data_IF_604613045488
#
_entry.id   IF_604613045488
#
_cell.length_a   1.000
_cell.length_b   1.000
_cell.length_c   1.000
_cell.angle_alpha   90.00
_cell.angle_beta   90.00
_cell.angle_gamma   90.00
#
_symmetry.space_group_name_H-M   'P 1'
#
loop_
_entity.id
_entity.type
_entity.pdbx_description
1 polymer ?
#
# COMPACT_ATOMS: atom_id res chain seq x y z
N UNK A 1 1.91 -5.18 -22.57
CA UNK A 1 0.82 -5.18 -21.76
C UNK A 1 0.73 -6.82 -21.84
N UNK A 2 0.53 -7.19 -20.72
CA UNK A 2 0.16 -8.70 -20.54
C UNK A 2 -1.60 -9.04 -21.26
N UNK A 3 -2.65 -8.19 -21.26
CA UNK A 3 -3.65 -8.77 -21.64
C UNK A 3 -3.93 -8.40 -23.44
N UNK A 4 -3.02 -8.33 -23.96
CA UNK A 4 -2.73 -7.83 -25.41
C UNK A 4 -2.55 -9.86 -25.78
N UNK A 5 -2.18 -10.27 -25.41
CA UNK A 5 -1.43 -11.84 -25.46
C UNK A 5 -2.65 -12.96 -25.17
N UNK A 6 -2.68 -13.64 -25.77
CA UNK A 6 -3.66 -14.65 -25.72
C UNK A 6 -3.32 -15.86 -24.16
N UNK A 7 -4.67 -16.40 -23.66
CA UNK A 7 -4.61 -16.64 -22.36
C UNK A 7 -3.48 -18.47 -22.42
N UNK A 8 -3.63 -18.90 -23.78
CA UNK A 8 -2.76 -20.05 -24.19
C UNK A 8 -1.18 -19.79 -23.98
N UNK A 9 -1.19 -18.70 -24.47
CA UNK A 9 0.47 -18.34 -24.81
C UNK A 9 0.94 -18.13 -23.14
N UNK A 10 0.07 -17.22 -22.42
CA UNK A 10 0.80 -17.47 -20.85
C UNK A 10 0.64 -18.66 -20.49
N UNK A 11 -0.16 -19.54 -20.42
CA UNK A 11 0.07 -20.93 -20.08
C UNK A 11 0.95 -21.68 -20.40
N UNK A 12 1.73 -21.43 -21.70
CA UNK A 12 2.56 -22.83 -21.97
C UNK A 12 3.91 -21.85 -21.84
N UNK A 13 4.01 -20.32 -21.23
CA UNK A 13 5.27 -20.09 -21.30
C UNK A 13 5.53 -19.50 -19.48
N UNK A 14 4.28 -20.17 -18.66
CA UNK A 14 4.52 -20.37 -17.23
C UNK A 14 5.10 -21.58 -17.05
N UNK A 15 4.32 -22.73 -18.09
CA UNK A 15 5.12 -24.24 -17.85
C UNK A 15 6.28 -24.37 -18.76
N UNK A 16 7.03 -23.47 -19.80
CA UNK A 16 8.00 -23.49 -19.62
C UNK A 16 9.09 -22.79 -18.90
N UNK A 17 9.22 -21.74 -18.52
CA UNK A 17 9.96 -21.14 -17.31
C UNK A 17 9.84 -21.96 -15.98
N UNK A 18 8.76 -22.52 -15.84
CA UNK A 18 9.02 -23.47 -14.09
C UNK A 18 9.63 -24.60 -14.70
N UNK A 19 10.03 -25.02 -15.91
CA UNK A 19 10.65 -26.32 -16.03
C UNK A 19 11.72 -25.90 -16.39
N UNK A 20 12.30 -24.86 -15.89
CA UNK A 20 13.57 -24.00 -15.79
C UNK A 20 14.05 -23.61 -14.45
N UNK A 21 12.65 -22.92 -13.86
CA UNK A 21 13.09 -22.91 -12.24
C UNK A 21 11.65 -23.10 -11.40
N UNK A 22 11.35 -23.98 -10.69
CA UNK A 22 10.23 -24.00 -9.96
C UNK A 22 9.47 -22.98 -9.84
N UNK A 23 10.33 -22.34 -8.92
CA UNK A 23 9.63 -21.57 -8.20
C UNK A 23 9.98 -19.73 -8.75
N UNK A 24 10.25 -19.81 -10.25
CA UNK A 24 10.22 -18.87 -10.87
C UNK A 24 8.43 -17.85 -10.42
N UNK A 25 8.62 -16.55 -10.41
CA UNK A 25 7.50 -15.75 -9.75
C UNK A 25 7.11 -14.63 -11.10
N UNK A 26 5.57 -15.25 -11.32
CA UNK A 26 5.22 -14.28 -12.67
C UNK A 26 4.87 -13.29 -12.59
N UNK A 27 4.60 -11.74 -12.85
CA UNK A 27 4.17 -10.46 -12.60
C UNK A 27 3.76 -10.25 -14.21
N UNK A 28 2.08 -10.09 -14.01
CA UNK A 28 1.38 -9.62 -14.99
C UNK A 28 1.21 -8.10 -14.92
N UNK A 29 1.47 -7.26 -16.22
CA UNK A 29 1.32 -6.19 -16.19
C UNK A 29 -0.14 -6.20 -16.76
N UNK A 30 -1.12 -5.80 -16.08
CA UNK A 30 -2.64 -5.66 -16.40
C UNK A 30 -3.11 -4.79 -15.96
N UNK A 31 -3.69 -3.62 -16.54
CA UNK A 31 -4.52 -2.61 -16.10
C UNK A 31 -5.98 -2.92 -15.26
N UNK A 32 -6.61 -3.83 -15.77
CA UNK A 32 -7.87 -3.61 -15.39
C UNK A 32 -7.71 -5.03 -14.23
N UNK A 33 -9.49 -5.18 -14.04
CA UNK A 33 -9.24 -6.98 -13.03
C UNK A 33 -8.79 -7.98 -13.83
N UNK A 34 -8.15 -8.58 -12.80
CA UNK A 34 -6.96 -9.62 -13.78
C UNK A 34 -7.19 -10.63 -12.79
N UNK A 35 -8.59 -11.28 -12.58
CA UNK A 35 -8.66 -12.67 -12.07
C UNK A 35 -8.81 -13.96 -13.06
N UNK A 36 -8.68 -13.85 -14.29
CA UNK A 36 -8.94 -14.69 -15.09
C UNK A 36 -7.17 -15.38 -15.33
N UNK A 37 -6.43 -14.15 -15.25
CA UNK A 37 -4.87 -14.03 -15.30
C UNK A 37 -4.47 -14.55 -13.90
N UNK A 38 -5.21 -14.86 -12.87
CA UNK A 38 -4.59 -15.41 -11.40
C UNK A 38 -5.28 -16.57 -11.03
N UNK A 39 -5.71 -17.13 -11.68
CA UNK A 39 -6.32 -18.82 -11.40
C UNK A 39 -5.09 -19.34 -10.92
N UNK A 40 -3.82 -19.09 -11.10
CA UNK A 40 -2.65 -20.50 -11.12
C UNK A 40 -1.78 -20.97 -12.36
N UNK A 41 -2.48 -20.78 -13.44
CA UNK A 41 -2.21 -21.12 -14.53
C UNK A 41 -1.13 -20.20 -15.26
N UNK A 42 -1.51 -19.27 -15.07
CA UNK A 42 -0.98 -17.72 -15.90
C UNK A 42 0.37 -17.23 -14.80
N UNK A 43 -0.38 -15.99 -14.60
CA UNK A 43 0.39 -15.12 -13.55
C UNK A 43 0.21 -15.81 -11.94
N UNK A 44 1.29 -14.97 -11.31
CA UNK A 44 1.19 -14.92 -9.76
C UNK A 44 0.47 -14.14 -9.11
N UNK A 45 0.96 -12.54 -9.75
CA UNK A 45 0.42 -11.49 -9.35
C UNK A 45 0.68 -10.49 -10.36
N UNK A 46 -0.18 -9.48 -10.24
CA UNK A 46 0.11 -8.14 -11.55
C UNK A 46 0.35 -6.84 -10.77
N UNK A 47 0.81 -6.02 -11.31
CA UNK A 47 0.80 -4.44 -10.64
C UNK A 47 -0.15 -4.02 -10.31
N UNK A 48 -0.50 -3.55 -9.50
CA UNK A 48 -1.86 -3.48 -9.23
C UNK A 48 -2.59 -2.10 -8.85
N UNK A 49 -2.99 -1.58 -10.24
CA UNK A 49 -3.70 -0.51 -10.79
C UNK A 49 -4.74 0.13 -10.04
N UNK A 50 -5.51 -1.35 -9.38
CA UNK A 50 -6.29 -0.93 -8.74
C UNK A 50 -6.56 -0.48 -7.06
N UNK A 51 -4.84 -0.94 -6.70
CA UNK A 51 -4.67 -0.11 -5.72
C UNK A 51 -4.20 1.59 -5.93
N UNK A 52 -3.65 1.99 -6.68
CA UNK A 52 -3.20 2.85 -6.95
C UNK A 52 -4.47 3.64 -7.15
N UNK A 53 -5.31 2.93 -8.10
CA UNK A 53 -6.43 3.85 -8.48
C UNK A 53 -7.30 4.73 -7.21
N UNK A 54 -7.91 3.80 -6.41
CA UNK A 54 -8.00 3.89 -5.06
C UNK A 54 -7.54 4.90 -4.33
N UNK A 55 -6.18 4.51 -3.59
CA UNK A 55 -5.57 5.42 -3.39
C UNK A 55 -4.89 6.90 -3.72
N UNK A 56 -5.42 7.27 -4.94
CA UNK A 56 -5.03 8.19 -5.81
C UNK A 56 -6.36 9.11 -5.21
N UNK A 57 -7.66 8.37 -5.65
CA UNK A 57 -8.75 9.27 -4.86
C UNK A 57 -9.00 9.32 -3.67
N UNK A 58 -8.27 8.72 -2.77
CA UNK A 58 -8.34 9.07 -1.14
C UNK A 58 -7.37 9.55 -0.97
N UNK A 59 -5.62 9.42 -1.02
CA UNK A 59 -4.59 9.89 -0.77
C UNK A 59 -4.34 11.07 -1.56
N UNK A 60 -4.51 11.80 -3.03
CA UNK A 60 -3.89 12.41 -3.38
C UNK A 60 -5.02 13.70 -3.90
N UNK A 61 -5.91 13.31 -4.84
CA UNK A 61 -7.29 14.07 -5.25
C UNK A 61 -8.42 13.92 -4.16
N UNK A 62 -7.82 13.72 -2.94
CA UNK A 62 -9.20 13.62 -1.47
C UNK A 62 -10.72 13.63 -2.11
N UNK A 63 -11.01 13.02 -3.19
CA UNK A 63 -12.49 12.75 -4.17
C UNK A 63 -13.07 11.75 -3.21
N UNK A 64 -12.60 10.42 -2.44
CA UNK A 64 -13.37 9.58 -1.67
C UNK A 64 -13.05 10.26 -0.08
N UNK A 65 -13.79 9.88 0.54
CA UNK A 65 -14.30 9.48 2.00
C UNK A 65 -13.77 7.92 2.21
N UNK A 66 -13.59 8.18 3.94
CA UNK A 66 -12.95 6.91 4.16
C UNK A 66 -13.93 5.60 4.06
N UNK A 67 -15.18 5.88 3.98
CA UNK A 67 -16.45 4.51 3.89
C UNK A 67 -16.18 4.24 2.37
N UNK A 68 -15.96 5.27 1.55
CA UNK A 68 -15.55 4.84 0.22
C UNK A 68 -14.85 3.73 -0.07
N UNK A 69 -13.54 4.65 0.53
CA UNK A 69 -11.76 3.82 0.35
C UNK A 69 -12.07 2.96 0.66
N UNK A 70 -12.89 2.04 2.16
CA UNK A 70 -12.65 1.02 2.90
C UNK A 70 -13.92 0.46 1.80
N UNK A 71 -14.46 0.40 1.05
CA UNK A 71 -15.30 -0.22 0.64
C UNK A 71 -14.35 -0.73 -0.64
N UNK A 72 -14.28 0.21 -1.67
CA UNK A 72 -13.27 -0.16 -2.99
C UNK A 72 -12.51 -1.25 -2.47
N UNK A 73 -10.83 -1.15 -1.41
CA UNK A 73 -10.12 -2.01 -0.72
C UNK A 73 -10.81 -2.98 -0.53
N UNK A 74 -11.78 -3.26 0.30
CA UNK A 74 -12.57 -4.06 0.35
C UNK A 74 -12.65 -5.53 -1.18
N UNK A 75 -13.75 -4.69 -1.81
CA UNK A 75 -13.85 -4.99 -3.43
C UNK A 75 -12.55 -5.96 -3.73
N UNK A 76 -11.93 -4.93 -3.58
CA UNK A 76 -10.50 -5.62 -4.47
C UNK A 76 -9.81 -6.75 -3.73
N UNK A 77 -9.74 -6.81 -2.51
CA UNK A 77 -9.32 -7.49 -2.06
C UNK A 77 -9.82 -9.38 -1.71
N UNK A 78 -11.33 -8.97 -1.49
CA UNK A 78 -12.35 -9.86 -2.09
C UNK A 78 -12.16 -10.65 -3.62
N UNK A 79 -12.59 -9.75 -4.40
CA UNK A 79 -11.65 -10.40 -5.86
C UNK A 79 -10.95 -11.76 -6.30
N UNK A 80 -10.16 -11.81 -5.42
CA UNK A 80 -8.98 -12.80 -5.48
C UNK A 80 -8.70 -13.43 -4.12
N UNK A 81 -8.04 -14.96 -4.43
CA UNK A 81 -7.32 -15.63 -3.51
C UNK A 81 -6.87 -15.31 -2.55
N UNK A 82 -6.42 -15.25 -1.34
CA UNK A 82 -6.40 -15.07 -0.02
C UNK A 82 -4.33 -14.77 -0.64
N UNK A 83 -3.87 -15.37 -1.05
CA UNK A 83 -2.73 -16.13 -1.53
C UNK A 83 -2.17 -14.71 -2.77
N UNK A 84 -2.89 -14.51 -3.26
CA UNK A 84 -2.89 -13.69 -5.01
C UNK A 84 -2.96 -12.42 -4.13
N UNK A 85 -3.74 -11.75 -2.86
CA UNK A 85 -3.61 -10.57 -2.77
C UNK A 85 -2.85 -10.27 -2.16
N UNK A 86 -1.97 -11.39 -1.27
CA UNK A 86 -0.26 -11.13 -0.45
C UNK A 86 0.47 -10.79 -1.81
N UNK A 87 0.26 -11.53 -2.86
CA UNK A 87 1.26 -11.46 -4.23
C UNK A 87 1.06 -10.36 -4.77
N UNK A 88 -0.15 -9.54 -4.80
CA UNK A 88 0.12 -8.30 -5.29
C UNK A 88 0.94 -7.34 -5.35
N UNK A 89 1.42 -6.37 -6.68
CA UNK A 89 2.46 -5.74 -6.82
C UNK A 89 1.69 -4.25 -6.20
N UNK A 90 1.65 -4.05 -4.88
CA UNK A 90 0.89 -2.36 -4.84
C UNK A 90 1.83 -1.67 -5.33
N UNK A 91 1.17 -0.60 -5.81
CA UNK A 91 2.47 0.57 -6.66
C UNK A 91 1.66 1.82 -6.42
N UNK A 92 1.92 2.76 -6.21
CA UNK A 92 1.46 4.31 -6.12
C UNK A 92 2.27 4.77 -7.67
N UNK A 93 3.24 4.66 -8.13
CA UNK A 93 4.08 4.84 -9.37
C UNK A 93 4.41 3.77 -10.59
N UNK A 94 4.67 4.06 -11.65
CA UNK A 94 4.82 3.25 -12.43
C UNK A 94 5.45 4.50 -13.72
N UNK A 95 6.57 3.65 -14.56
CA UNK A 95 6.97 3.95 -15.55
C UNK A 95 5.57 4.61 -16.99
N UNK A 96 4.60 4.33 -16.62
CA UNK A 96 3.21 4.31 -17.47
C UNK A 96 2.36 5.49 -16.71
N UNK A 97 2.31 6.11 -15.77
CA UNK A 97 1.76 7.07 -15.06
C UNK A 97 2.11 8.46 -14.61
N UNK A 98 1.56 9.65 -14.23
CA UNK A 98 2.07 10.60 -13.41
C UNK A 98 2.43 10.19 -12.22
N UNK A 99 3.24 10.73 -11.36
CA UNK A 99 4.00 10.45 -10.14
C UNK A 99 2.58 10.92 -9.14
N UNK A 100 2.60 9.99 -8.33
CA UNK A 100 1.85 10.10 -7.18
C UNK A 100 1.82 11.48 -6.25
N UNK A 101 3.39 11.72 -5.69
CA UNK A 101 3.43 12.82 -5.32
C UNK A 101 2.77 14.33 -5.76
N UNK A 102 2.47 14.13 -7.65
CA UNK A 102 2.02 15.30 -8.28
C UNK A 102 0.68 15.25 -8.13
N UNK A 103 0.01 14.46 -8.12
CA UNK A 103 -1.38 14.37 -7.59
C UNK A 103 -2.33 14.52 -5.92
N UNK A 104 -0.77 14.35 -5.51
CA UNK A 104 -1.28 14.73 -4.15
C UNK A 104 -1.47 16.11 -3.57
N UNK A 105 -2.22 17.22 -2.93
CA UNK A 105 -3.01 18.17 -3.03
C UNK A 105 -1.60 18.88 -1.85
N UNK A 106 -0.70 17.89 -0.66
CA UNK A 106 0.45 18.28 -0.17
C UNK A 106 0.87 17.28 0.11
N UNK A 107 2.36 17.52 1.16
CA UNK A 107 3.71 16.46 0.77
C UNK A 107 2.91 15.41 1.89
N UNK A 108 2.23 15.90 2.72
CA UNK A 108 1.98 14.92 4.13
C UNK A 108 1.15 13.75 3.62
N UNK A 109 -0.33 14.25 2.55
CA UNK A 109 -1.07 12.98 2.08
C UNK A 109 -0.06 12.19 1.12
N UNK A 110 0.75 12.29 0.61
CA UNK A 110 2.06 11.62 -0.16
C UNK A 110 2.22 11.00 0.75
N UNK A 111 2.71 11.25 1.86
CA UNK A 111 3.36 10.37 2.96
C UNK A 111 3.00 9.61 3.82
N UNK A 112 1.38 9.58 3.65
CA UNK A 112 0.23 8.89 4.06
C UNK A 112 0.08 7.54 3.58
N UNK A 113 0.10 7.85 2.38
CA UNK A 113 -0.07 6.93 1.27
C UNK A 113 0.90 6.31 0.86
N UNK A 114 2.50 6.43 1.24
CA UNK A 114 3.62 5.94 1.55
C UNK A 114 3.15 4.66 2.92
N UNK A 115 2.87 5.37 3.79
CA UNK A 115 2.38 4.43 5.27
C UNK A 115 1.83 3.58 5.02
N UNK A 116 0.28 3.73 4.26
CA UNK A 116 -0.30 3.09 3.82
C UNK A 116 -0.01 1.64 2.95
N UNK A 117 0.52 2.29 1.73
CA UNK A 117 1.53 1.46 1.00
C UNK A 117 2.61 -0.13 1.81
N UNK A 118 3.21 0.72 2.96
CA UNK A 118 3.81 -0.23 3.58
C UNK A 118 3.21 -0.59 4.45
N UNK A 119 1.85 -0.67 5.02
CA UNK A 119 1.60 -1.26 6.03
C UNK A 119 -0.05 -2.25 5.24
N UNK A 120 -0.39 -2.11 4.39
CA UNK A 120 -1.47 -2.47 3.46
C UNK A 120 -0.88 -4.54 3.35
N UNK A 121 -1.74 -5.25 2.96
CA UNK A 121 -1.61 -6.56 2.55
C UNK A 121 -1.29 -6.38 0.78
N UNK A 122 -0.43 -7.29 0.53
CA UNK A 122 0.71 -7.53 -0.81
C UNK A 122 2.06 -6.78 -0.46
N UNK A 123 2.63 -6.91 -1.68
CA UNK A 123 4.59 -6.40 -2.45
C UNK A 123 4.13 -5.33 -2.42
N UNK A 124 4.74 -4.18 -1.67
CA UNK A 124 4.73 -2.66 -1.75
C UNK A 124 6.19 -2.81 -3.24
N UNK A 125 5.43 -1.66 -4.01
CA UNK A 125 6.36 -1.48 -5.02
C UNK A 125 7.15 0.00 -5.18
N UNK A 126 8.37 0.25 -5.05
CA UNK A 126 8.48 2.16 -5.03
C UNK A 126 9.26 1.94 -6.37
N UNK A 127 8.32 2.86 -7.07
CA UNK A 127 8.82 3.22 -8.30
C UNK A 127 10.37 4.29 -8.31
N UNK A 128 11.30 4.30 -8.68
CA UNK A 128 13.01 5.01 -8.43
C UNK A 128 12.46 6.77 -8.51
N UNK A 129 12.28 6.89 -7.62
CA UNK A 129 12.68 8.28 -7.35
C UNK A 129 11.42 8.95 -6.79
N UNK A 130 10.77 7.68 -5.68
CA UNK A 130 9.41 8.19 -5.32
C UNK A 130 10.07 8.73 -3.78
N UNK A 131 11.39 7.89 -3.37
CA UNK A 131 11.98 7.94 -2.23
C UNK A 131 12.40 9.32 -2.08
N UNK A 132 13.11 9.89 -3.19
CA UNK A 132 13.61 11.16 -3.25
C UNK A 132 12.36 11.99 -3.88
N UNK A 133 11.39 11.91 -3.58
CA UNK A 133 10.31 12.71 -4.21
C UNK A 133 10.23 13.50 -5.57
N UNK A 134 10.42 12.87 -6.40
CA UNK A 134 10.61 13.33 -7.91
C UNK A 134 9.53 13.62 -8.18
N UNK A 135 9.11 14.27 -8.86
CA UNK A 135 7.60 14.89 -9.29
C UNK A 135 7.48 14.91 -10.86
N UNK A 136 6.33 14.59 -11.36
CA UNK A 136 5.87 14.69 -13.03
C UNK A 136 4.79 14.43 -13.25
N UNK A 137 4.04 15.13 -14.07
CA UNK A 137 2.55 14.81 -14.68
C UNK A 137 2.23 14.15 -16.04
N UNK A 138 3.26 14.90 -17.25
CA UNK A 138 3.92 14.16 -18.36
C UNK A 138 4.17 12.81 -18.50
N UNK A 139 4.49 12.39 -19.73
CA UNK A 139 5.72 10.92 -20.01
C UNK A 139 7.09 11.46 -19.25
N UNK A 140 7.34 12.55 -20.28
CA UNK A 140 9.46 12.84 -20.25
C UNK A 140 9.27 13.15 -18.76
N UNK A 141 8.12 13.91 -17.81
CA UNK A 141 8.35 14.10 -16.48
C UNK A 141 8.73 13.19 -15.52
N UNK A 142 7.63 12.29 -15.63
CA UNK A 142 7.33 11.19 -14.41
C UNK A 142 8.99 9.92 -14.95
N UNK A 143 9.19 9.87 -16.26
CA UNK A 143 10.22 9.14 -16.58
C UNK A 143 11.84 9.58 -16.77
N UNK A 144 11.22 10.79 -15.78
CA UNK A 144 12.87 11.53 -15.94
C UNK A 144 14.05 10.95 -14.95
N UNK A 145 15.35 10.89 -15.17
CA UNK A 145 16.56 10.18 -14.35
C UNK A 145 16.15 10.29 -12.76
N UNK A 146 16.87 9.65 -12.38
CA UNK A 146 17.08 9.05 -10.98
C UNK A 146 18.08 10.66 -10.64
N UNK A 147 18.08 11.66 -9.77
CA UNK A 147 19.09 12.74 -9.43
C UNK A 147 20.42 12.44 -8.85
N UNK A 148 21.22 11.28 -9.25
CA UNK A 148 21.90 11.02 -8.55
C UNK A 148 23.07 12.04 -7.64
N UNK A 149 23.25 13.12 -8.47
CA UNK A 149 24.18 14.09 -8.31
C UNK A 149 23.58 15.09 -6.93
N UNK A 150 22.19 15.44 -6.67
CA UNK A 150 21.66 16.01 -5.59
C UNK A 150 20.46 15.13 -4.47
N UNK A 151 21.45 13.10 -4.30
CA UNK A 151 20.44 12.72 -3.68
C UNK A 151 20.67 13.22 -2.26
N UNK A 152 19.95 13.36 -1.35
CA UNK A 152 19.83 13.65 -0.31
C UNK A 152 19.09 12.72 0.45
N UNK A 153 19.90 11.79 0.98
CA UNK A 153 19.58 10.30 1.97
C UNK A 153 19.44 10.95 3.22
N UNK A 154 19.34 12.05 3.65
CA UNK A 154 18.84 12.44 5.05
C UNK A 154 17.38 13.36 4.77
N UNK A 155 17.44 12.88 4.00
CA UNK A 155 15.49 14.37 3.54
C UNK A 155 14.68 13.63 4.16
N UNK A 156 13.51 14.25 4.77
CA UNK A 156 12.59 13.48 5.88
C UNK A 156 11.74 12.68 4.52
N UNK A 157 11.69 12.73 3.65
CA UNK A 157 11.10 11.53 2.76
C UNK A 157 11.83 10.38 2.49
N UNK A 158 13.04 10.63 2.14
CA UNK A 158 13.86 9.06 2.24
C UNK A 158 13.89 8.81 3.47
N UNK A 159 13.91 9.02 4.80
CA UNK A 159 13.91 8.82 6.08
C UNK A 159 12.58 8.03 6.17
N UNK A 160 11.76 8.58 5.65
CA UNK A 160 10.26 7.96 5.61
C UNK A 160 9.81 6.49 5.05
N UNK A 161 10.85 6.79 4.11
CA UNK A 161 10.61 5.46 2.88
C UNK A 161 11.48 4.54 3.98
N UNK A 162 12.58 4.61 4.52
CA UNK A 162 13.93 3.55 5.06
C UNK A 162 13.06 3.20 6.23
N UNK A 163 12.85 4.09 6.93
CA UNK A 163 12.05 3.50 8.00
C UNK A 163 10.87 2.50 8.01
N UNK A 164 9.95 2.86 7.17
CA UNK A 164 8.31 2.08 6.73
C UNK A 164 8.68 0.55 6.09
N UNK A 165 9.72 0.71 5.38
CA UNK A 165 10.56 -0.04 4.57
C UNK A 165 10.86 -1.36 5.82
N UNK A 166 11.81 -0.90 6.44
CA UNK A 166 12.33 -1.19 7.80
C UNK A 166 11.35 -2.02 8.95
N UNK A 167 10.66 -1.23 9.33
CA UNK A 167 9.21 -1.40 9.84
C UNK A 167 8.38 -2.93 9.07
N UNK A 168 8.32 -2.47 8.16
CA UNK A 168 7.29 -3.93 7.46
C UNK A 168 8.20 -5.23 7.55
N UNK A 169 10.02 -5.12 7.03
CA UNK A 169 10.95 -6.40 7.36
C UNK A 169 10.72 -6.88 8.55
N UNK A 170 10.43 -6.08 9.54
CA UNK A 170 10.95 -6.66 11.36
C UNK A 170 9.43 -7.29 11.58
N UNK A 171 8.22 -6.58 10.87
CA UNK A 171 7.15 -6.55 11.81
C UNK A 171 6.87 -7.89 10.75
N UNK A 172 6.16 -9.27 11.19
CA UNK A 172 5.94 -10.18 10.51
C UNK A 172 4.23 -10.06 10.14
N UNK A 173 3.74 -9.45 10.99
CA UNK A 173 2.34 -8.99 11.38
C UNK A 173 1.95 -8.39 9.76
N UNK A 174 2.66 -7.39 9.60
CA UNK A 174 2.55 -6.45 8.57
C UNK A 174 2.89 -6.99 7.05
N UNK A 175 3.54 -8.19 7.01
CA UNK A 175 3.87 -8.74 5.72
C UNK A 175 2.99 -9.79 5.53
N UNK A 176 2.30 -10.95 6.79
CA UNK A 176 1.98 -11.81 6.96
C UNK A 176 0.20 -11.77 7.54
N UNK A 177 -0.04 -10.70 7.97
CA UNK A 177 -1.48 -10.93 9.03
C UNK A 177 -2.12 -10.48 7.89
N UNK A 178 -3.31 -10.71 8.65
CA UNK A 178 -4.50 -10.64 7.69
C UNK A 178 -4.67 -8.93 8.03
N UNK A 179 -6.31 -8.48 7.53
CA UNK A 179 -6.63 -7.49 7.69
C UNK A 179 -7.92 -7.04 8.25
N UNK A 180 -7.93 -6.03 8.95
CA UNK A 180 -9.56 -5.78 9.63
C UNK A 180 -9.66 -4.54 9.83
N UNK A 181 -10.85 -3.29 8.84
CA UNK A 181 -11.07 -2.41 9.27
C UNK A 181 -11.71 -1.87 10.53
N UNK A 182 -11.05 -0.73 11.14
CA UNK A 182 -11.57 -0.21 12.45
C UNK A 182 -12.41 0.82 12.26
N UNK A 183 -12.05 1.92 11.61
CA UNK A 183 -12.36 3.30 11.84
C UNK A 183 -12.81 3.91 9.89
N UNK A 184 -14.03 3.36 9.29
CA UNK A 184 -13.97 4.02 8.04
C UNK A 184 -15.29 4.77 8.14
N UNK A 185 -15.84 5.73 8.69
CA UNK A 185 -16.62 6.55 8.86
C UNK A 185 -17.31 7.16 7.39
N UNK A 186 -18.49 7.09 6.90
CA UNK A 186 -18.51 7.75 5.93
C UNK A 186 -18.86 9.31 6.29
N UNK A 187 -17.79 10.00 4.89
CA UNK A 187 -18.10 11.29 4.97
C UNK A 187 -16.82 11.64 5.83
N UNK A 188 -16.12 11.14 6.35
CA UNK A 188 -14.64 11.30 7.11
C UNK A 188 -13.64 11.08 6.02
N UNK A 189 -12.63 11.29 6.51
CA UNK A 189 -11.17 10.93 6.14
C UNK A 189 -10.29 11.03 6.88
N UNK A 190 -10.85 9.69 7.76
CA UNK A 190 -9.99 9.32 9.31
C UNK A 190 -10.00 7.77 8.76
N UNK A 191 -9.23 6.97 8.66
CA UNK A 191 -9.15 5.63 8.33
C UNK A 191 -8.07 5.39 9.41
N UNK A 192 -8.52 3.52 9.74
CA UNK A 192 -8.18 3.27 10.87
C UNK A 192 -8.27 1.86 10.23
N UNK A 193 -7.11 0.76 10.70
CA UNK A 193 -7.25 -0.48 10.39
C UNK A 193 -6.40 -1.38 11.13
N UNK A 194 -6.29 -2.70 11.33
CA UNK A 194 -5.48 -3.76 11.82
C UNK A 194 -4.73 -4.60 10.81
N UNK A 195 -3.78 -5.16 11.47
CA UNK A 195 -3.54 -6.01 10.75
C UNK A 195 -2.61 -6.89 11.81
N UNK A 196 -3.52 -8.45 11.70
CA UNK A 196 -3.27 -9.35 12.97
C UNK A 196 -2.90 -10.81 12.21
N UNK A 197 -1.85 -11.34 13.18
CA UNK A 197 -1.33 -12.30 12.85
C UNK A 197 -1.48 -13.73 14.04
N UNK A 198 -2.04 -14.79 13.67
CA UNK A 198 -2.29 -15.66 14.67
C UNK A 198 -1.06 -16.83 14.77
N UNK A 199 -0.99 -17.12 15.87
CA UNK A 199 0.61 -17.24 15.82
C UNK A 199 0.54 -19.14 16.15
N UNK A 200 1.03 -20.15 16.33
CA UNK A 200 1.06 -21.68 16.41
C UNK A 200 0.61 -21.53 18.15
N UNK A 201 0.91 -20.74 18.79
CA UNK A 201 0.54 -20.74 20.29
C UNK A 201 -0.89 -20.94 20.58
N UNK A 202 -1.88 -19.92 19.52
CA UNK A 202 -2.73 -19.23 19.35
C UNK A 202 -3.02 -17.55 19.94
N UNK A 203 -1.73 -17.46 20.42
CA UNK A 203 -1.80 -15.80 20.31
C UNK A 203 -1.61 -14.89 19.36
N UNK A 204 -2.43 -13.62 19.11
CA UNK A 204 -2.72 -12.63 18.22
C UNK A 204 -1.80 -11.59 18.63
N UNK A 205 -0.61 -11.61 17.03
CA UNK A 205 -0.50 -10.27 17.54
C UNK A 205 -0.67 -9.09 16.27
N UNK A 206 -1.00 -7.78 17.09
CA UNK A 206 -1.50 -7.19 16.06
C UNK A 206 -0.76 -6.02 16.07
N UNK A 207 -1.12 -4.47 14.62
CA UNK A 207 -0.60 -3.68 14.50
C UNK A 207 -1.58 -2.84 14.12
N UNK A 208 -2.08 -1.46 14.98
CA UNK A 208 -3.25 -1.15 14.82
C UNK A 208 -2.84 0.08 13.69
N UNK A 209 -3.52 0.72 12.61
CA UNK A 209 -2.73 1.77 12.03
C UNK A 209 -4.02 2.54 11.70
N UNK A 210 -3.45 4.07 12.02
CA UNK A 210 -4.78 5.53 12.10
C UNK A 210 -4.09 6.46 10.99
N UNK A 211 -4.53 6.67 10.41
CA UNK A 211 -4.35 7.26 9.00
C UNK A 211 -5.37 9.05 9.02
N UNK A 212 -4.79 10.04 10.07
CA UNK A 212 -5.67 11.19 9.18
C UNK A 212 -5.80 12.09 7.97
N UNK A 213 -6.46 12.32 7.47
CA UNK A 213 -6.38 12.92 6.31
C UNK A 213 -6.92 14.17 6.08
N UNK A 214 -7.89 14.23 7.55
CA UNK A 214 -8.54 15.34 7.78
C UNK A 214 -7.47 17.31 7.89
N UNK A 215 -7.95 18.11 7.73
CA UNK A 215 -7.56 19.18 8.44
C UNK A 215 -7.16 19.44 9.62
N UNK A 216 -7.60 18.89 10.44
CA UNK A 216 -8.03 19.15 11.66
C UNK A 216 -7.53 17.75 12.62
N UNK A 217 -7.20 18.11 13.91
CA UNK A 217 -7.08 17.43 14.91
C UNK A 217 -8.59 16.51 15.22
N UNK A 218 -8.34 15.11 15.73
CA UNK A 218 -9.69 14.39 15.23
C UNK A 218 -9.29 13.22 16.91
N UNK A 219 -9.88 13.14 17.77
CA UNK A 219 -10.36 12.05 18.67
C UNK A 219 -10.47 10.66 18.04
N UNK A 220 -9.46 10.18 18.39
CA UNK A 220 -9.62 8.07 17.95
C UNK A 220 -9.98 7.41 19.21
N UNK A 221 -11.07 6.78 19.14
CA UNK A 221 -11.40 5.68 20.26
C UNK A 221 -10.73 5.18 21.02
N UNK A 222 -10.53 5.17 22.36
CA UNK A 222 -9.34 5.64 23.69
C UNK A 222 -9.10 3.88 23.47
N UNK A 223 -10.26 3.10 23.40
CA UNK A 223 -10.17 1.75 23.45
C UNK A 223 -9.00 0.99 22.59
N UNK A 224 -8.55 1.67 21.15
CA UNK A 224 -7.93 0.97 20.40
C UNK A 224 -6.40 1.99 20.14
N UNK A 225 -6.78 2.36 21.41
CA UNK A 225 -5.18 3.20 21.62
C UNK A 225 -4.36 2.30 22.58
N UNK A 226 -4.98 1.57 23.08
CA UNK A 226 -4.12 0.78 24.23
C UNK A 226 -2.93 -0.59 23.32
N UNK A 227 -1.36 0.20 24.08
CA UNK A 227 -0.45 -0.92 23.19
C UNK A 227 0.59 0.17 23.44
N UNK A 228 2.09 -0.71 22.37
CA UNK A 228 3.16 -0.19 22.14
C UNK A 228 2.91 0.50 21.30
N UNK A 229 3.26 2.36 21.06
CA UNK A 229 3.72 3.15 19.92
C UNK A 229 4.87 2.60 19.36
N UNK A 230 4.62 2.02 17.74
CA UNK A 230 5.93 1.40 17.25
C UNK A 230 6.35 2.82 16.21
N UNK A 231 5.64 3.58 15.91
CA UNK A 231 5.55 4.80 14.87
C UNK A 231 4.34 5.87 15.26
N UNK A 232 4.88 7.05 15.05
CA UNK A 232 3.52 8.18 15.22
C UNK A 232 3.89 9.61 14.70
N UNK A 233 3.01 10.20 13.74
CA UNK A 233 3.06 11.28 13.85
C UNK A 233 1.94 12.08 14.08
N UNK A 234 2.36 13.02 15.15
CA UNK A 234 1.46 13.97 15.47
C UNK A 234 -0.51 13.50 16.62
N UNK A 235 0.43 12.14 17.66
CA UNK A 235 -0.51 11.28 18.13
C UNK A 235 -0.32 12.07 19.72
N UNK A 236 -1.44 12.29 20.30
CA UNK A 236 -1.20 12.96 21.67
C UNK A 236 -2.40 13.28 22.55
N UNK A 237 -2.47 12.65 23.57
CA UNK A 237 -3.86 13.11 24.18
C UNK A 237 -5.08 11.87 23.67
N UNK A 238 -5.16 11.25 23.19
CA UNK A 238 -5.83 10.65 22.56
C UNK A 238 -6.29 11.17 21.07
N UNK A 239 -5.91 12.03 20.96
CA UNK A 239 -6.01 13.02 19.71
C UNK A 239 -4.94 13.06 18.18
N UNK A 240 -5.44 12.52 17.05
CA UNK A 240 -4.45 12.20 15.81
C UNK A 240 -4.74 13.88 15.42
N UNK A 241 -3.57 14.61 15.23
CA UNK A 241 -3.48 15.48 14.57
C UNK A 241 -3.54 15.87 12.79
N UNK A 242 -4.01 16.61 12.42
CA UNK A 242 -4.03 17.15 11.17
C UNK A 242 -2.86 16.52 9.85
N UNK A 243 -3.23 15.33 9.51
CA UNK A 243 -2.36 14.82 8.12
C UNK A 243 -1.53 13.86 9.06
N UNK A 244 -1.45 13.50 10.39
CA UNK A 244 -0.98 12.55 11.28
C UNK A 244 -1.45 11.00 11.53
N UNK A 245 -0.73 10.43 11.72
CA UNK A 245 -0.71 9.18 11.59
C UNK A 245 0.25 7.94 12.86
N UNK A 246 -0.75 7.28 13.32
CA UNK A 246 -0.11 6.41 14.40
C UNK A 246 -0.30 4.55 14.11
N UNK A 247 0.78 3.94 14.25
CA UNK A 247 1.38 2.87 14.03
C UNK A 247 1.63 1.95 15.66
N UNK A 248 0.08 1.54 16.52
CA UNK A 248 0.04 0.93 17.65
C UNK A 248 0.09 -0.59 17.50
N UNK A 249 1.18 -1.15 18.02
CA UNK A 249 1.12 -2.53 18.25
C UNK A 249 -0.06 -2.61 19.47
N UNK A 250 -1.19 -3.85 19.18
CA UNK A 250 -1.86 -3.91 20.43
C UNK A 250 -1.43 -4.50 21.87
N UNK A 251 -2.15 -4.67 22.88
CA UNK A 251 -1.34 -5.68 23.86
C UNK A 251 -2.69 -6.53 23.92
N UNK A 252 -2.56 -7.88 24.14
CA UNK A 252 -3.87 -8.28 24.19
C UNK A 252 -4.34 -8.56 26.00
#
# INVERSE_FOLDING_TARGET
>A
MANEINHEFWRAFRHAVRAVKEDIFLIGEIWEEAGIWLQGDQFDSTMNYDFRKHCRRFFGEQTADAGEFDSRMTDMRMRYRKQTVYAQLNLLDSHDVSRFRSLCRDEESFRLAVIFQMTFPGMPSVFYGDEVGLTGILEEEYRQPMPWDTLDESSPLFLLYQKAITLRKKEAVLRRGEYRTLLAEPGSRVYGYERYLEKEDGSIESIRIFLNMEEENVPLPEELLGGEILWQEGLKEGQLAAKGFALIRARD
#
